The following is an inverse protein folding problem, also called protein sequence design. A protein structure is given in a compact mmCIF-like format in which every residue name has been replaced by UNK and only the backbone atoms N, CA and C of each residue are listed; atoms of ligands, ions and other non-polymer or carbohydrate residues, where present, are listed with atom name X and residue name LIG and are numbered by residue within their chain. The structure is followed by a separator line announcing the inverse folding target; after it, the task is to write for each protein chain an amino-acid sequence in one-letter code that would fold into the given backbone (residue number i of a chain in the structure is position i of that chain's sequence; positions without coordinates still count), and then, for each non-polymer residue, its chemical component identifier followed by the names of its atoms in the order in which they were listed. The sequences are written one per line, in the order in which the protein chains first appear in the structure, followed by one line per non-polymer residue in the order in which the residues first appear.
data_IF_756027935019
#
_entry.id   IF_756027935019
#
_cell.length_a   1.000
_cell.length_b   1.000
_cell.length_c   1.000
_cell.angle_alpha   90.00
_cell.angle_beta   90.00
_cell.angle_gamma   90.00
#
_symmetry.space_group_name_H-M   'P 1'
#
loop_
_entity.id
_entity.type
_entity.pdbx_description
1 polymer ?
#
# COMPACT_ATOMS: atom_id res chain seq x y z
N UNK A 1 25.41 25.39 -16.30
CA UNK A 1 25.28 24.74 -14.80
C UNK A 1 24.52 24.25 -14.56
N UNK A 2 24.50 22.47 -14.61
CA UNK A 2 23.29 21.89 -14.26
C UNK A 2 22.97 21.73 -13.02
N UNK A 3 21.89 22.08 -12.46
CA UNK A 3 21.78 22.29 -10.89
C UNK A 3 21.21 20.78 -9.94
N UNK A 4 21.96 20.54 -9.12
CA UNK A 4 21.37 19.19 -8.15
C UNK A 4 20.79 20.03 -7.07
N UNK A 5 19.61 20.16 -7.17
CA UNK A 5 19.01 20.49 -5.98
C UNK A 5 19.45 20.29 -4.52
N UNK A 6 20.31 21.25 -3.64
CA UNK A 6 20.99 20.96 -2.75
C UNK A 6 20.15 20.48 -1.53
N UNK A 7 20.75 20.31 -0.52
CA UNK A 7 19.77 19.87 0.77
C UNK A 7 19.14 21.12 1.29
N UNK A 8 19.36 21.91 1.16
CA UNK A 8 18.77 23.63 1.10
C UNK A 8 17.66 24.05 0.44
N UNK A 9 17.92 23.81 -0.56
CA UNK A 9 16.53 24.15 -1.37
C UNK A 9 15.55 22.82 -1.51
N UNK A 10 15.93 21.83 -0.91
CA UNK A 10 14.65 21.24 -0.33
C UNK A 10 14.46 21.26 0.29
N UNK A 11 15.22 21.60 1.75
CA UNK A 11 13.85 22.16 3.27
C UNK A 11 13.23 23.10 2.67
N UNK A 12 13.74 24.23 1.50
CA UNK A 12 12.29 25.14 1.57
C UNK A 12 11.96 24.71 0.67
N UNK A 13 11.59 24.19 0.03
CA UNK A 13 10.66 23.07 -1.13
C UNK A 13 9.69 22.93 0.10
N UNK A 14 10.52 22.18 0.88
CA UNK A 14 9.23 21.14 1.82
C UNK A 14 8.85 21.82 2.67
N UNK A 15 9.49 22.89 3.66
CA UNK A 15 8.58 24.50 4.38
C UNK A 15 7.35 25.02 3.47
N UNK A 16 7.72 25.25 2.05
CA UNK A 16 7.16 25.61 1.15
C UNK A 16 5.67 24.42 1.33
N UNK A 17 5.97 23.53 0.86
CA UNK A 17 4.76 22.66 0.70
C UNK A 17 4.38 23.06 1.93
N UNK A 18 4.84 22.57 3.70
CA UNK A 18 3.96 22.72 4.98
C UNK A 18 3.37 23.29 4.97
N UNK A 19 3.47 25.19 4.54
CA UNK A 19 2.48 26.13 4.88
C UNK A 19 1.21 25.75 3.76
N UNK A 20 1.57 25.39 2.90
CA UNK A 20 0.32 25.13 1.71
C UNK A 20 -0.90 24.05 2.22
N UNK A 21 -0.21 22.69 2.60
CA UNK A 21 -0.97 21.89 2.60
C UNK A 21 -0.77 21.39 4.05
N UNK A 22 -0.19 22.31 5.24
CA UNK A 22 -0.42 21.67 6.25
C UNK A 22 0.86 20.31 6.90
N UNK A 23 0.77 20.29 8.34
CA UNK A 23 2.07 19.07 9.25
C UNK A 23 1.40 18.16 9.04
N UNK A 24 -0.03 17.72 8.61
CA UNK A 24 -0.62 16.24 9.38
C UNK A 24 -0.87 16.08 7.88
N UNK A 25 -0.99 16.85 6.71
CA UNK A 25 -1.53 15.99 5.91
C UNK A 25 -0.23 15.63 4.78
N UNK A 26 0.53 15.75 4.51
CA UNK A 26 1.81 15.14 4.04
C UNK A 26 2.17 13.98 4.77
N UNK A 27 1.92 13.49 5.94
CA UNK A 27 2.36 12.65 6.51
C UNK A 27 1.13 11.43 6.67
N UNK A 28 0.15 12.29 6.77
CA UNK A 28 -0.88 11.16 6.95
C UNK A 28 -1.54 10.27 5.05
N UNK A 29 -0.81 11.32 4.46
CA UNK A 29 -1.04 11.05 2.97
C UNK A 29 0.31 9.68 2.49
N UNK A 30 1.76 9.78 3.05
CA UNK A 30 2.58 8.82 2.62
C UNK A 30 2.06 7.78 3.94
N UNK A 31 1.41 7.82 5.03
CA UNK A 31 1.07 6.45 5.56
C UNK A 31 -0.48 6.12 5.34
N UNK A 32 -1.29 6.47 4.31
CA UNK A 32 -2.67 6.22 3.79
C UNK A 32 -1.96 5.46 2.38
N UNK A 33 -0.54 6.13 1.56
CA UNK A 33 -0.03 5.59 0.61
C UNK A 33 0.95 4.50 0.76
N UNK A 34 1.75 4.46 1.85
CA UNK A 34 2.12 3.24 2.55
C UNK A 34 1.40 2.11 2.70
N UNK A 35 0.13 2.06 3.25
CA UNK A 35 -0.39 1.07 3.79
C UNK A 35 -1.14 0.34 2.15
N UNK A 36 -1.76 1.24 1.76
CA UNK A 36 -2.52 1.15 0.26
C UNK A 36 -1.25 -0.15 -0.79
N UNK A 37 -0.10 0.60 -0.69
CA UNK A 37 1.07 -0.23 -1.44
C UNK A 37 1.25 -1.45 -0.59
N UNK A 38 1.59 -1.72 0.92
CA UNK A 38 1.52 -2.90 1.21
C UNK A 38 0.68 -3.76 1.21
N UNK A 39 -0.82 -3.48 1.11
CA UNK A 39 -1.76 -4.56 0.78
C UNK A 39 -2.00 -5.10 -0.52
N UNK A 40 -1.48 -3.52 -1.34
CA UNK A 40 -1.32 -4.20 -3.01
C UNK A 40 0.01 -5.25 -3.05
N UNK A 41 0.58 -5.09 -2.49
CA UNK A 41 2.20 -6.22 -2.55
C UNK A 41 1.89 -7.47 -1.98
N UNK A 42 0.59 -7.51 -1.07
CA UNK A 42 0.60 -8.52 0.26
C UNK A 42 -0.49 -9.31 -0.83
N UNK A 43 -1.55 -9.02 -1.57
CA UNK A 43 -2.18 -9.37 -2.59
C UNK A 43 -1.69 -9.79 -3.75
N UNK A 44 -1.08 -9.25 -4.47
CA UNK A 44 -0.01 -9.91 -5.49
C UNK A 44 0.82 -11.28 -5.16
N UNK A 45 1.12 -11.11 -3.67
CA UNK A 45 2.12 -12.28 -3.21
C UNK A 45 1.26 -13.70 -2.70
N UNK A 46 -0.26 -13.20 -2.97
CA UNK A 46 -0.79 -14.13 -2.08
C UNK A 46 -1.63 -14.87 -3.48
N UNK A 47 -2.03 -13.42 -4.69
CA UNK A 47 -1.95 -14.40 -5.95
C UNK A 47 -1.17 -15.16 -6.70
N UNK A 48 0.40 -14.94 -6.25
CA UNK A 48 1.01 -15.51 -7.35
C UNK A 48 1.31 -16.68 -6.15
N UNK A 49 1.42 -16.89 -5.08
CA UNK A 49 2.01 -18.32 -3.60
C UNK A 49 1.06 -19.50 -3.85
N UNK A 50 0.53 -20.02 -4.61
CA UNK A 50 -0.55 -21.37 -4.67
C UNK A 50 -2.20 -20.34 -4.60
N UNK A 51 -2.76 -21.47 -5.02
CA UNK A 51 -4.46 -21.53 -5.28
C UNK A 51 -4.81 -20.55 -4.26
N UNK A 52 -5.24 -19.37 -5.01
CA UNK A 52 -6.50 -18.51 -3.86
C UNK A 52 -7.27 -19.59 -2.67
N UNK A 53 -7.67 -19.29 -1.68
CA UNK A 53 -8.89 -19.79 -0.68
C UNK A 53 -10.20 -20.34 -1.98
N UNK A 54 -10.58 -19.22 -2.47
CA UNK A 54 -10.89 -19.74 -3.94
C UNK A 54 -11.32 -20.58 -4.66
N UNK A 55 -10.06 -20.96 -4.78
CA UNK A 55 -9.51 -22.01 -6.00
C UNK A 55 -9.82 -23.77 -5.05
N UNK A 56 -8.91 -23.20 -3.99
CA UNK A 56 -8.91 -24.50 -2.74
C UNK A 56 -10.48 -24.86 -2.70
N UNK A 57 -11.56 -23.93 -2.71
CA UNK A 57 -13.11 -24.51 -2.02
C UNK A 57 -13.75 -24.80 -3.19
N UNK A 58 -13.15 -24.23 -4.77
CA UNK A 58 -13.74 -24.86 -6.13
C UNK A 58 -12.88 -26.16 -5.76
N UNK A 59 -11.89 -26.72 -5.60
CA UNK A 59 -11.30 -28.09 -5.85
C UNK A 59 -12.33 -28.88 -4.46
N UNK A 60 -12.98 -28.42 -3.55
CA UNK A 60 -13.82 -29.10 -2.37
C UNK A 60 -15.37 -28.66 -2.97
N UNK A 61 -15.62 -28.59 -3.93
CA UNK A 61 -17.06 -28.52 -4.66
C UNK A 61 -17.70 -27.38 -4.50
N UNK A 62 -17.25 -26.06 -4.00
CA UNK A 62 -17.81 -25.04 -3.61
C UNK A 62 -18.20 -24.17 -2.67
N UNK A 63 -17.53 -25.32 -1.61
CA UNK A 63 -17.91 -24.81 -0.11
C UNK A 63 -17.03 -24.86 0.58
N UNK A 64 -17.21 -23.23 1.78
CA UNK A 64 -15.93 -23.00 2.71
C UNK A 64 -16.02 -23.55 3.50
N UNK A 65 -15.03 -24.15 4.46
CA UNK A 65 -14.36 -24.92 5.35
C UNK A 65 -15.53 -24.79 6.59
N UNK A 66 -15.44 -23.42 6.97
CA UNK A 66 -16.40 -23.11 8.03
C UNK A 66 -18.08 -24.38 7.59
N UNK A 67 -18.19 -24.25 6.67
CA UNK A 67 -19.73 -24.77 6.52
C UNK A 67 -19.87 -26.28 6.06
N UNK A 68 -18.51 -27.15 5.78
CA UNK A 68 -18.10 -28.26 5.43
C UNK A 68 -18.17 -29.19 6.85
N UNK A 69 -17.94 -28.71 7.85
CA UNK A 69 -17.98 -29.37 9.06
C UNK A 69 -19.37 -29.64 10.08
N UNK A 70 -20.26 -28.44 9.43
CA UNK A 70 -21.76 -28.55 9.92
C UNK A 70 -22.82 -29.27 8.84
#
# INVERSE_FOLDING_TARGET
MAGTLGVTELAILAFIGMLFFGSQRIPALFRSMGRAKGEFQQGLREGLVGPSETERDLDRGGMTESHAEE
#
